data_IF_016657815499
#
_entry.id   IF_016657815499
#
_cell.length_a   1.000
_cell.length_b   1.000
_cell.length_c   1.000
_cell.angle_alpha   90.00
_cell.angle_beta   90.00
_cell.angle_gamma   90.00
#
_symmetry.space_group_name_H-M   'P 1'
#
loop_
_entity.id
_entity.type
_entity.pdbx_description
1 polymer ?
#
# COMPACT_ATOMS: atom_id res chain seq x y z
N UNK A 1 13.05 33.29 8.14
CA UNK A 1 12.60 32.50 9.25
C UNK A 1 11.53 31.83 8.08
N UNK A 2 11.50 30.04 8.06
CA UNK A 2 10.75 29.74 6.99
C UNK A 2 9.26 29.40 7.62
N UNK A 3 7.83 29.80 7.27
CA UNK A 3 6.40 29.50 7.39
C UNK A 3 6.63 28.05 7.55
N UNK A 4 6.68 27.27 8.87
CA UNK A 4 6.60 25.47 9.03
C UNK A 4 4.51 25.67 8.66
N UNK A 5 4.84 24.78 7.71
CA UNK A 5 3.42 24.45 7.50
C UNK A 5 3.23 23.56 8.25
N UNK A 6 2.30 23.75 9.66
CA UNK A 6 1.71 22.63 10.57
C UNK A 6 0.77 21.28 9.60
N UNK A 7 0.59 20.64 9.06
CA UNK A 7 -0.10 19.35 8.82
C UNK A 7 -1.16 19.34 9.75
N UNK A 8 -1.82 19.27 9.10
CA UNK A 8 -3.74 19.06 9.75
C UNK A 8 -3.40 17.27 10.65
N UNK A 9 -3.81 16.87 11.53
CA UNK A 9 -3.58 15.92 11.93
C UNK A 9 -5.00 14.61 10.68
N UNK A 10 -4.45 13.50 10.80
CA UNK A 10 -5.50 12.67 10.42
C UNK A 10 -5.45 11.24 10.87
N UNK A 11 -6.47 10.62 10.92
CA UNK A 11 -6.61 9.25 11.38
C UNK A 11 -6.06 8.07 9.83
N UNK A 12 -5.35 6.97 10.61
CA UNK A 12 -5.05 6.41 9.37
C UNK A 12 -5.11 4.69 9.61
N UNK A 13 -5.83 4.04 8.82
CA UNK A 13 -6.06 2.72 8.88
C UNK A 13 -5.24 1.79 7.83
N UNK A 14 -4.68 1.03 8.37
CA UNK A 14 -3.69 0.27 7.61
C UNK A 14 -4.28 -1.09 6.83
N UNK A 15 -4.21 -1.74 6.02
CA UNK A 15 -4.35 -3.32 5.69
C UNK A 15 -6.30 -3.95 5.96
N UNK A 16 -6.93 -2.69 5.68
CA UNK A 16 -8.61 -2.75 5.68
C UNK A 16 -8.85 -3.88 4.46
N UNK A 17 -9.27 -5.15 4.91
CA UNK A 17 -9.65 -6.25 3.88
C UNK A 17 -10.75 -5.94 3.19
N UNK A 18 -10.46 -5.51 1.80
CA UNK A 18 -11.92 -5.10 0.83
C UNK A 18 -12.46 -6.40 0.10
N UNK A 19 -11.58 -7.86 -0.05
CA UNK A 19 -12.30 -8.68 -0.50
C UNK A 19 -11.54 -10.11 -0.38
N UNK A 20 -12.51 -10.93 -0.70
CA UNK A 20 -11.36 -12.39 0.36
C UNK A 20 -10.14 -12.55 -0.90
N UNK A 21 -9.39 -13.33 -0.10
CA UNK A 21 -8.30 -13.53 -1.00
C UNK A 21 -7.89 -14.54 -2.28
N UNK A 22 -7.72 -14.28 -3.59
CA UNK A 22 -7.62 -14.66 -4.06
C UNK A 22 -6.90 -15.65 -4.76
N UNK A 23 -6.80 -16.69 -3.51
CA UNK A 23 -5.37 -17.99 -3.35
C UNK A 23 -6.27 -18.55 -3.71
N UNK A 24 -4.92 -19.92 -3.91
CA UNK A 24 -6.11 -21.44 -3.90
C UNK A 24 -7.29 -21.97 -4.97
N UNK A 25 -8.52 -22.32 -4.62
CA UNK A 25 -9.53 -22.42 -5.63
C UNK A 25 -9.99 -21.03 -5.75
N UNK A 26 -9.89 -19.74 -4.95
CA UNK A 26 -10.06 -18.27 -5.61
C UNK A 26 -9.20 -17.77 -7.04
N UNK A 27 -8.17 -18.44 -7.07
CA UNK A 27 -7.03 -17.23 -7.96
C UNK A 27 -7.75 -17.79 -9.21
N UNK A 28 -7.75 -16.39 -9.93
CA UNK A 28 -7.88 -16.13 -10.88
C UNK A 28 -9.72 -16.09 -11.70
N UNK A 29 -10.59 -16.57 -10.33
CA UNK A 29 -12.04 -15.94 -10.12
C UNK A 29 -12.21 -14.32 -10.26
N UNK A 30 -13.02 -14.10 -10.45
CA UNK A 30 -13.75 -12.81 -9.79
C UNK A 30 -13.52 -12.74 -8.10
N UNK A 31 -13.32 -11.37 -7.68
CA UNK A 31 -13.13 -10.63 -6.32
C UNK A 31 -14.69 -11.24 -5.63
N UNK A 32 -14.74 -11.70 -4.03
CA UNK A 32 -15.66 -11.55 -3.54
C UNK A 32 -15.74 -10.79 -2.21
N UNK A 33 -16.69 -10.10 -1.55
CA UNK A 33 -16.80 -9.33 -0.77
C UNK A 33 -16.08 -10.17 0.57
N UNK A 34 -15.13 -9.32 1.35
CA UNK A 34 -14.25 -10.12 2.14
C UNK A 34 -15.50 -10.70 3.53
N UNK A 35 -14.91 -11.60 3.71
CA UNK A 35 -15.51 -12.34 5.01
C UNK A 35 -16.15 -11.34 6.46
N UNK A 36 -16.89 -11.59 7.01
CA UNK A 36 -17.03 -10.62 7.56
C UNK A 36 -15.94 -10.85 9.24
N UNK A 37 -15.78 -10.55 10.15
CA UNK A 37 -14.74 -10.20 11.38
C UNK A 37 -15.93 -10.11 12.71
N UNK A 38 -15.28 -11.03 13.36
CA UNK A 38 -15.87 -10.35 14.69
C UNK A 38 -15.35 -9.84 15.66
N UNK A 39 -15.85 -8.95 16.10
CA UNK A 39 -15.08 -7.75 16.80
C UNK A 39 -14.34 -6.57 16.36
N UNK A 40 -13.27 -6.37 16.79
CA UNK A 40 -12.56 -5.30 16.49
C UNK A 40 -11.09 -5.78 15.69
N UNK A 41 -10.82 -4.92 14.51
CA UNK A 41 -9.66 -6.03 14.01
C UNK A 41 -9.03 -4.48 14.18
N UNK A 42 -7.24 -4.76 14.19
CA UNK A 42 -6.45 -3.50 14.30
C UNK A 42 -5.53 -3.90 12.62
N UNK A 43 -6.16 -2.40 12.37
CA UNK A 43 -5.53 -2.38 10.96
C UNK A 43 -4.11 -0.96 11.10
N UNK A 44 -3.47 -0.99 11.62
CA UNK A 44 -2.39 0.07 11.78
C UNK A 44 -0.83 -0.49 11.10
N UNK A 45 -0.66 -1.58 10.32
CA UNK A 45 0.08 -2.14 9.28
C UNK A 45 -0.48 -2.15 7.95
N UNK A 46 0.47 -1.74 7.12
CA UNK A 46 0.73 -2.60 5.84
C UNK A 46 0.67 -3.79 5.24
N UNK A 47 -0.62 -4.58 4.69
CA UNK A 47 -0.33 -5.95 4.57
C UNK A 47 0.47 -6.31 2.85
N UNK A 48 0.21 -7.43 3.16
CA UNK A 48 1.40 -7.49 1.81
C UNK A 48 0.94 -7.08 0.56
N UNK A 49 2.11 -6.48 -0.22
CA UNK A 49 1.23 -5.89 -1.98
C UNK A 49 1.17 -7.39 -2.73
N UNK A 50 0.40 -6.88 -3.62
CA UNK A 50 0.32 -8.15 -4.95
C UNK A 50 1.64 -8.31 -5.49
N UNK A 51 1.33 -9.72 -6.11
CA UNK A 51 2.70 -9.78 -6.68
C UNK A 51 3.67 -9.37 -8.13
N UNK A 52 4.16 -9.19 -8.16
CA UNK A 52 5.05 -8.09 -8.82
C UNK A 52 6.21 -7.85 -9.41
N UNK A 53 6.87 -8.07 -10.20
CA UNK A 53 8.40 -8.13 -11.27
C UNK A 53 8.84 -7.09 -10.55
N UNK A 54 9.57 -6.87 -9.46
CA UNK A 54 10.26 -5.78 -9.30
C UNK A 54 11.49 -5.46 -10.00
N UNK A 55 12.32 -4.47 -10.29
CA UNK A 55 13.50 -4.60 -11.27
C UNK A 55 14.44 -4.20 -10.18
N UNK A 56 15.41 -5.18 -10.71
CA UNK A 56 16.89 -4.89 -9.77
C UNK A 56 18.09 -4.15 -10.12
N UNK A 57 17.79 -3.13 -8.94
CA UNK A 57 18.75 -2.51 -9.07
C UNK A 57 19.75 -2.48 -7.83
N UNK A 58 20.18 -3.89 -7.40
CA UNK A 58 21.54 -3.87 -6.73
C UNK A 58 22.69 -3.50 -7.63
N UNK A 59 22.85 -3.08 -8.42
CA UNK A 59 23.72 -2.55 -9.38
C UNK A 59 23.06 -1.57 -10.00
N UNK A 60 23.59 -0.58 -9.09
CA UNK A 60 23.53 1.14 -9.37
C UNK A 60 23.62 1.29 -10.88
N UNK A 61 25.06 1.29 -11.33
CA UNK A 61 25.55 1.49 -12.79
C UNK A 61 24.91 0.95 -13.80
N UNK A 62 24.54 -0.30 -13.48
CA UNK A 62 23.56 -1.53 -14.72
C UNK A 62 22.57 -0.62 -14.74
N UNK A 63 22.15 -0.37 -13.60
CA UNK A 63 20.41 -0.03 -13.37
C UNK A 63 19.99 1.80 -14.23
N UNK A 64 21.09 2.80 -13.69
CA UNK A 64 21.44 3.77 -14.42
C UNK A 64 21.66 3.68 -16.59
N UNK A 65 22.19 2.96 -16.74
CA UNK A 65 22.05 3.07 -18.02
C UNK A 65 20.87 2.21 -18.74
N UNK A 66 19.72 2.27 -17.88
CA UNK A 66 18.30 1.37 -18.44
C UNK A 66 17.38 2.53 -17.86
N UNK A 67 17.37 3.43 -16.48
CA UNK A 67 16.72 4.12 -15.98
C UNK A 67 17.33 5.81 -15.80
N UNK A 68 16.48 6.58 -15.71
CA UNK A 68 16.88 7.91 -15.39
C UNK A 68 17.46 7.52 -13.59
N UNK A 69 18.23 8.75 -13.23
CA UNK A 69 18.50 8.99 -11.57
C UNK A 69 17.11 8.90 -10.98
N UNK A 70 16.96 9.71 -11.52
CA UNK A 70 15.14 9.88 -10.41
C UNK A 70 14.29 9.03 -10.17
N UNK A 71 13.88 7.98 -11.38
CA UNK A 71 13.60 6.73 -11.15
C UNK A 71 14.47 5.80 -10.43
N UNK A 72 15.73 5.48 -10.13
CA UNK A 72 16.13 4.88 -9.46
C UNK A 72 16.25 5.36 -7.98
N UNK A 73 15.82 6.36 -7.81
CA UNK A 73 15.96 7.21 -6.41
C UNK A 73 14.77 6.88 -5.40
N UNK A 74 13.13 6.56 -6.82
CA UNK A 74 12.34 6.66 -6.39
C UNK A 74 12.09 4.98 -5.97
N UNK A 75 12.75 4.23 -6.88
CA UNK A 75 12.71 2.76 -6.84
C UNK A 75 12.91 2.41 -5.45
N UNK A 76 14.76 3.30 -5.04
CA UNK A 76 14.96 3.08 -3.85
C UNK A 76 13.96 3.02 -2.43
N UNK A 77 13.38 3.93 -2.57
CA UNK A 77 12.44 4.81 -1.68
C UNK A 77 11.25 3.73 -1.55
N UNK A 78 11.21 3.08 -2.58
CA UNK A 78 9.74 1.93 -2.31
C UNK A 78 10.12 0.77 -2.34
N UNK A 79 10.95 0.10 -2.62
CA UNK A 79 11.45 -1.00 -2.65
C UNK A 79 11.17 -1.76 -1.27
N UNK A 80 11.73 -1.26 -0.32
CA UNK A 80 11.17 -1.59 1.22
C UNK A 80 9.89 -2.34 1.24
N UNK A 81 8.71 -1.32 0.95
CA UNK A 81 7.28 -1.95 1.13
C UNK A 81 7.03 -2.64 -0.07
N UNK A 82 7.66 -2.81 -0.77
CA UNK A 82 7.12 -3.90 -2.09
C UNK A 82 7.98 -5.15 -1.72
N UNK A 83 8.89 -5.61 -0.82
CA UNK A 83 9.12 -6.99 -0.13
C UNK A 83 8.34 -8.07 -0.37
N UNK A 84 7.36 -7.10 0.81
CA UNK A 84 6.17 -8.73 1.44
C UNK A 84 5.14 -8.39 0.16
N UNK A 85 5.43 -9.62 -0.63
CA UNK A 85 4.57 -9.93 -1.55
C UNK A 85 3.74 -11.28 -1.03
N UNK A 86 2.42 -11.20 -1.59
CA UNK A 86 1.37 -12.56 -1.06
C UNK A 86 0.24 -12.28 -2.37
N UNK A 87 -0.12 -13.26 -2.56
CA UNK A 87 -1.34 -13.29 -3.39
C UNK A 87 -2.57 -12.69 -2.56
N UNK A 88 -2.62 -13.40 -1.13
CA UNK A 88 -3.77 -12.44 -0.58
C UNK A 88 -2.92 -11.52 -0.12
N UNK A 89 -3.59 -10.24 -1.32
CA UNK A 89 -3.38 -8.94 -0.85
C UNK A 89 -3.96 -7.74 -1.24
N UNK A 90 -5.73 -8.23 -1.06
CA UNK A 90 -6.74 -7.56 -1.06
C UNK A 90 -7.29 -6.55 -0.16
N UNK A 91 -6.03 -6.07 0.47
CA UNK A 91 -5.90 -4.73 1.44
C UNK A 91 -6.06 -3.48 1.24
N UNK A 92 -7.10 -2.03 1.47
CA UNK A 92 -7.05 -0.65 1.52
C UNK A 92 -6.33 -0.05 2.76
N UNK A 93 -6.00 0.64 2.88
CA UNK A 93 -5.24 2.03 3.19
C UNK A 93 -5.82 3.42 3.39
N UNK A 94 -6.76 3.57 4.24
CA UNK A 94 -8.17 4.73 4.51
C UNK A 94 -6.78 6.41 4.96
N UNK A 95 -6.82 6.67 4.99
CA UNK A 95 -6.26 8.33 5.43
C UNK A 95 -7.58 8.90 5.46
N UNK A 96 -7.96 9.84 6.67
CA UNK A 96 -8.86 10.46 6.62
C UNK A 96 -8.45 11.53 8.09
N UNK A 97 -9.08 12.95 7.72
CA UNK A 97 -8.93 13.92 8.60
C UNK A 97 -9.37 13.73 9.78
N UNK A 98 -8.66 13.85 11.45
CA UNK A 98 -9.29 13.51 12.49
C UNK A 98 -10.78 14.30 12.63
N UNK A 99 -11.40 13.94 13.78
CA UNK A 99 -12.90 14.16 13.69
C UNK A 99 -12.84 15.57 13.60
N UNK A 100 -13.75 15.90 13.14
CA UNK A 100 -14.68 17.33 12.95
C UNK A 100 -14.99 18.17 11.82
N UNK A 101 -14.53 17.18 10.27
CA UNK A 101 -14.58 17.44 9.30
C UNK A 101 -15.18 16.31 8.22
N UNK A 102 -16.41 16.59 7.76
CA UNK A 102 -17.04 15.76 6.98
C UNK A 102 -16.30 15.74 5.77
N UNK A 103 -16.09 14.80 5.09
CA UNK A 103 -15.51 14.90 3.33
C UNK A 103 -16.14 13.83 2.73
N UNK A 104 -16.40 14.24 1.41
CA UNK A 104 -17.03 13.00 0.48
C UNK A 104 -15.73 12.86 -0.06
N UNK A 105 -16.51 11.45 -0.15
CA UNK A 105 -15.36 10.63 -1.47
C UNK A 105 -15.79 10.22 -2.26
N UNK A 106 -15.88 11.01 -3.61
CA UNK A 106 -16.62 11.34 -4.81
C UNK A 106 -16.08 10.05 -5.79
#
# INVERSE_FOLDING_TARGET
>A
MGSGRHLKPIEVYLGVPYATPPTGPNRFSPTRTAAPWEGIRITDKFEPVCPQKLPDIRNETAALERMPRGRLEYLKRLLPYLKNQSEDCLYLNIYAPAQGQWLKIL
#
